data_IF_908393324469
#
_entry.id   IF_908393324469
#
_cell.length_a   1.000
_cell.length_b   1.000
_cell.length_c   1.000
_cell.angle_alpha   90.00
_cell.angle_beta   90.00
_cell.angle_gamma   90.00
#
_symmetry.space_group_name_H-M   'P 1'
#
loop_
_entity.id
_entity.type
_entity.pdbx_description
1 polymer ?
#
# COMPACT_ATOMS: atom_id res chain seq x y z
N UNK A 1 22.06 4.12 -11.02
CA UNK A 1 22.96 4.01 -9.98
C UNK A 1 23.81 3.02 -10.18
N UNK A 2 24.84 3.44 -9.67
CA UNK A 2 25.70 1.86 -8.83
C UNK A 2 25.55 2.06 -7.15
N UNK A 3 25.79 0.99 -6.80
CA UNK A 3 26.05 0.70 -5.43
C UNK A 3 27.00 -0.21 -5.15
N UNK A 4 27.58 -0.17 -3.82
CA UNK A 4 28.76 -1.16 -3.49
C UNK A 4 28.07 -1.84 -2.19
N UNK A 5 28.45 -3.30 -2.14
CA UNK A 5 28.05 -4.37 -1.13
C UNK A 5 28.85 -5.39 -1.05
N UNK A 6 29.49 -5.23 0.52
CA UNK A 6 30.58 -6.62 0.55
C UNK A 6 31.51 -6.27 -0.68
N UNK A 7 32.10 -5.27 -0.92
CA UNK A 7 33.47 -5.00 -1.85
C UNK A 7 33.23 -5.21 -3.71
N UNK A 8 31.41 -5.62 -3.50
CA UNK A 8 30.99 -5.64 -5.19
C UNK A 8 30.15 -4.44 -5.68
N UNK A 9 30.40 -4.28 -6.66
CA UNK A 9 29.31 -3.05 -7.55
C UNK A 9 28.30 -3.72 -8.11
N UNK A 10 27.20 -2.61 -7.90
CA UNK A 10 25.94 -3.56 -8.41
C UNK A 10 25.30 -2.72 -9.29
N UNK A 11 24.60 -2.38 -10.29
CA UNK A 11 23.80 -1.31 -10.99
C UNK A 11 22.54 -1.88 -11.07
N UNK A 12 21.58 -1.00 -10.56
CA UNK A 12 20.28 -0.64 -10.36
C UNK A 12 19.87 -1.37 -11.87
N UNK A 13 19.19 -2.07 -12.20
CA UNK A 13 18.43 -2.03 -13.38
C UNK A 13 17.54 -1.73 -13.93
N UNK A 14 16.02 -1.62 -12.80
CA UNK A 14 14.83 -1.22 -12.89
C UNK A 14 14.64 -0.56 -11.75
N UNK A 15 13.89 0.25 -11.34
CA UNK A 15 13.18 0.97 -10.00
C UNK A 15 14.12 2.15 -9.94
N UNK A 16 13.73 3.28 -8.90
CA UNK A 16 14.53 4.32 -8.23
C UNK A 16 15.43 4.05 -7.21
N UNK A 17 16.70 4.40 -7.44
CA UNK A 17 17.25 4.22 -5.92
C UNK A 17 17.14 4.56 -4.87
N UNK A 18 17.33 4.02 -3.77
CA UNK A 18 16.94 4.56 -2.12
C UNK A 18 18.15 5.43 -2.03
N UNK A 19 18.00 6.39 -1.55
CA UNK A 19 18.56 7.49 -0.69
C UNK A 19 18.60 8.47 -1.95
N UNK A 20 18.53 8.48 -3.10
CA UNK A 20 18.66 9.44 -4.29
C UNK A 20 17.29 10.82 -3.88
N UNK A 21 17.23 11.43 -3.74
CA UNK A 21 16.49 12.74 -3.20
C UNK A 21 15.23 13.08 -3.90
N UNK A 22 15.03 12.60 -5.07
CA UNK A 22 14.19 12.27 -6.12
C UNK A 22 13.07 11.12 -6.09
N UNK A 23 14.23 10.18 -5.92
CA UNK A 23 13.65 9.06 -6.04
C UNK A 23 11.87 8.86 -5.11
N UNK A 24 11.70 9.41 -3.76
CA UNK A 24 10.09 9.51 -3.25
C UNK A 24 9.55 10.19 -4.31
N UNK A 25 10.12 11.47 -4.15
CA UNK A 25 8.82 12.06 -5.60
C UNK A 25 8.00 11.73 -6.58
N UNK A 26 9.28 10.99 -7.39
CA UNK A 26 9.19 10.03 -8.81
C UNK A 26 8.05 8.91 -8.61
N UNK A 27 8.48 8.15 -7.48
CA UNK A 27 7.96 6.92 -6.80
C UNK A 27 6.45 7.05 -6.84
N UNK A 28 5.71 8.45 -5.64
CA UNK A 28 4.58 8.99 -5.96
C UNK A 28 4.29 9.75 -6.84
N UNK A 29 4.63 10.20 -7.77
CA UNK A 29 4.18 10.53 -9.07
C UNK A 29 3.67 9.40 -9.87
N UNK A 30 4.65 8.02 -10.13
CA UNK A 30 4.16 6.78 -11.01
C UNK A 30 2.97 5.88 -9.77
N UNK A 31 3.25 6.10 -8.25
CA UNK A 31 2.01 5.39 -8.21
C UNK A 31 0.69 6.32 -7.89
N UNK A 32 1.15 7.43 -7.99
CA UNK A 32 -0.65 8.36 -7.82
C UNK A 32 -1.29 7.86 -9.47
N UNK A 33 -0.17 7.86 -10.26
CA UNK A 33 -1.09 7.54 -11.94
C UNK A 33 -1.20 6.34 -12.02
N UNK A 34 -0.34 5.31 -11.17
CA UNK A 34 -1.01 3.89 -11.17
C UNK A 34 -2.18 3.97 -10.58
N UNK A 35 -2.62 4.37 -9.23
CA UNK A 35 -3.90 4.71 -8.13
C UNK A 35 -5.28 4.99 -9.37
N UNK A 36 -4.83 5.94 -10.10
CA UNK A 36 -5.78 6.33 -11.02
C UNK A 36 -5.94 5.58 -11.87
N UNK A 37 -5.11 5.14 -12.76
CA UNK A 37 -5.52 4.07 -13.99
C UNK A 37 -6.02 2.84 -13.31
N UNK A 38 -5.31 2.12 -12.10
CA UNK A 38 -5.70 0.66 -11.50
C UNK A 38 -6.87 0.91 -10.24
N UNK A 39 -6.82 2.04 -9.29
CA UNK A 39 -7.49 1.47 -7.92
C UNK A 39 -8.80 2.43 -8.56
N UNK A 40 -9.64 3.17 -9.39
CA UNK A 40 -10.26 3.60 -9.66
C UNK A 40 -11.52 2.81 -9.28
N UNK A 41 -11.66 1.66 -9.07
CA UNK A 41 -13.05 0.74 -9.08
C UNK A 41 -13.36 0.36 -7.42
N UNK A 42 -12.62 0.22 -6.89
CA UNK A 42 -12.36 -0.68 -5.54
C UNK A 42 -13.38 -0.21 -4.18
N UNK A 43 -13.72 1.17 -4.38
CA UNK A 43 -15.12 1.44 -3.48
C UNK A 43 -14.46 3.29 -3.77
N UNK A 44 -15.82 3.98 -3.43
CA UNK A 44 -15.57 4.99 -3.31
C UNK A 44 -15.71 4.98 -1.59
N UNK A 45 -14.10 4.82 -1.12
CA UNK A 45 -13.27 4.95 0.47
C UNK A 45 -13.43 6.17 0.94
N UNK A 46 -14.34 6.17 1.82
CA UNK A 46 -14.57 7.70 2.71
C UNK A 46 -12.81 8.20 2.85
N UNK A 47 -11.83 6.98 3.62
CA UNK A 47 -10.66 7.49 3.31
C UNK A 47 -9.46 6.60 2.72
N UNK A 48 -8.47 6.92 1.83
CA UNK A 48 -7.41 5.65 1.84
C UNK A 48 -6.35 6.86 2.52
N UNK A 49 -5.38 5.80 3.02
CA UNK A 49 -4.35 6.52 3.50
C UNK A 49 -2.70 5.87 2.79
N UNK A 50 -1.89 6.34 2.27
CA UNK A 50 -0.59 5.91 1.64
C UNK A 50 0.33 6.64 2.40
N UNK A 51 1.63 5.52 2.75
CA UNK A 51 2.43 5.86 3.21
C UNK A 51 3.74 5.11 1.98
N UNK A 52 4.44 5.99 1.18
CA UNK A 52 5.36 5.75 0.20
C UNK A 52 4.66 4.39 -0.83
N UNK A 53 4.99 2.76 -0.16
CA UNK A 53 4.56 1.64 -0.27
C UNK A 53 3.44 1.18 -0.18
N UNK A 54 3.09 1.76 1.48
CA UNK A 54 2.32 0.88 2.18
C UNK A 54 0.53 1.87 2.03
N UNK A 55 -0.43 1.21 1.84
CA UNK A 55 -1.43 1.96 1.24
C UNK A 55 -2.69 0.74 2.75
N UNK A 56 -3.11 1.77 3.33
CA UNK A 56 -4.29 1.70 3.86
C UNK A 56 -5.64 1.53 3.23
N UNK A 57 -7.18 0.66 3.22
CA UNK A 57 -8.28 1.06 2.98
C UNK A 57 -9.35 0.79 3.81
N UNK A 58 -10.17 1.33 3.77
CA UNK A 58 -11.31 1.18 4.21
C UNK A 58 -12.56 1.26 3.69
N UNK A 59 -12.79 -0.30 3.00
CA UNK A 59 -13.62 -0.79 1.58
C UNK A 59 -14.51 -1.44 2.96
N UNK A 60 -15.95 -1.57 1.58
CA UNK A 60 -16.80 -2.82 1.90
C UNK A 60 -16.54 -4.10 1.67
N UNK A 61 -15.30 -4.09 0.86
CA UNK A 61 -15.16 -5.37 0.40
C UNK A 61 -14.43 -6.71 1.71
N UNK A 62 -15.24 -8.09 1.34
CA UNK A 62 -14.92 -8.82 2.21
C UNK A 62 -13.30 -9.35 1.83
N UNK A 63 -12.70 -10.09 3.09
CA UNK A 63 -11.49 -11.11 2.45
C UNK A 63 -11.31 -11.58 0.95
N UNK A 64 -11.98 -12.13 0.74
CA UNK A 64 -12.30 -13.46 -0.88
C UNK A 64 -12.61 -12.18 -1.63
N UNK A 65 -13.03 -11.28 -2.09
CA UNK A 65 -13.53 -10.06 -2.90
C UNK A 65 -12.02 -9.67 -2.66
N UNK A 66 -11.29 -9.38 -1.51
CA UNK A 66 -10.38 -8.62 -1.95
C UNK A 66 -8.91 -8.93 -2.77
N UNK A 67 -8.65 -10.54 -1.69
CA UNK A 67 -7.58 -11.55 -2.80
C UNK A 67 -8.28 -11.50 -4.44
N UNK A 68 -9.53 -11.39 -4.77
CA UNK A 68 -9.55 -11.21 -6.07
C UNK A 68 -9.18 -10.00 -6.42
N UNK A 69 -9.37 -9.23 -6.39
CA UNK A 69 -9.06 -7.80 -6.61
C UNK A 69 -7.46 -7.85 -7.02
N UNK A 70 -6.75 -8.24 -5.65
CA UNK A 70 -5.08 -8.19 -5.28
C UNK A 70 -4.82 -8.94 -6.64
N UNK A 71 -5.26 -9.95 -6.68
CA UNK A 71 -5.14 -10.68 -8.27
C UNK A 71 -5.33 -10.71 -9.61
N UNK A 72 -6.13 -9.42 -9.32
CA UNK A 72 -6.20 -8.91 -10.84
C UNK A 72 -5.28 -7.72 -10.53
N UNK A 73 -5.27 -7.04 -9.90
CA UNK A 73 -3.94 -5.61 -9.77
C UNK A 73 -2.95 -6.59 -10.23
N UNK A 74 -2.65 -7.83 -9.97
CA UNK A 74 -1.32 -8.18 -10.24
C UNK A 74 -1.10 -9.30 -11.38
N UNK A 75 -2.29 -9.16 -12.20
CA UNK A 75 -2.30 -9.57 -13.47
C UNK A 75 -1.96 -8.14 -14.48
N UNK A 76 -2.01 -6.95 -14.46
CA UNK A 76 -2.16 -5.39 -15.09
C UNK A 76 -0.29 -6.22 -15.35
N UNK A 77 -0.12 -5.85 -16.19
CA UNK A 77 1.08 -5.92 -16.88
C UNK A 77 2.20 -4.80 -16.75
N UNK A 78 2.95 -4.76 -15.40
CA UNK A 78 4.15 -3.73 -14.77
C UNK A 78 4.99 -4.72 -14.08
N UNK A 79 5.85 -3.95 -13.03
CA UNK A 79 6.67 -4.41 -12.48
C UNK A 79 6.44 -4.12 -10.82
N UNK A 80 4.87 -3.99 -10.53
CA UNK A 80 4.94 -4.16 -9.41
C UNK A 80 3.67 -4.78 -9.05
N UNK A 81 3.73 -5.63 -7.69
CA UNK A 81 3.03 -6.37 -7.35
C UNK A 81 2.52 -5.75 -5.85
N UNK A 82 1.31 -6.51 -5.59
CA UNK A 82 0.59 -6.11 -4.81
C UNK A 82 0.71 -7.35 -3.96
N UNK A 83 0.79 -7.16 -2.29
CA UNK A 83 0.23 -7.96 -1.44
C UNK A 83 -0.67 -7.25 -0.57
N UNK A 84 -1.62 -8.08 -0.19
CA UNK A 84 -2.91 -7.48 0.89
C UNK A 84 -2.75 -8.34 2.34
N UNK A 85 -3.23 -7.44 3.33
CA UNK A 85 -3.82 -8.02 4.57
C UNK A 85 -5.53 -7.31 4.62
N UNK A 86 -5.69 -8.28 5.50
CA UNK A 86 -7.11 -8.04 5.92
C UNK A 86 -7.71 -8.39 7.25
N UNK A 87 -7.91 -7.36 8.04
CA UNK A 87 -8.00 -6.78 9.42
C UNK A 87 -8.68 -8.30 10.16
N UNK A 88 -7.94 -8.72 11.12
CA UNK A 88 -8.26 -10.12 12.19
C UNK A 88 -8.82 -9.35 13.82
N UNK A 89 -9.82 -10.11 14.02
CA UNK A 89 -10.06 -9.66 15.44
C UNK A 89 -10.06 -8.20 15.42
N UNK A 90 -11.00 -7.55 14.51
CA UNK A 90 -11.04 -5.98 14.62
C UNK A 90 -9.83 -5.14 14.45
N UNK A 91 -8.64 -5.45 14.26
CA UNK A 91 -7.23 -5.18 14.37
C UNK A 91 -6.73 -5.07 12.95
N UNK A 92 -5.77 -4.51 12.00
CA UNK A 92 -4.99 -4.27 11.35
C UNK A 92 -3.55 -3.29 11.27
N UNK A 93 -2.40 -4.06 11.42
CA UNK A 93 -1.09 -3.07 11.19
C UNK A 93 -1.09 -2.27 10.44
N UNK A 94 -0.71 -0.84 10.92
CA UNK A 94 0.07 0.31 9.78
C UNK A 94 1.22 1.03 9.95
N UNK A 95 2.50 0.60 9.58
CA UNK A 95 3.39 1.08 9.81
C UNK A 95 3.83 0.95 11.30
N UNK A 96 4.55 1.58 11.88
CA UNK A 96 4.21 1.38 13.42
C UNK A 96 3.35 1.51 14.30
N UNK A 97 2.03 1.11 13.71
CA UNK A 97 0.68 1.09 14.51
C UNK A 97 -0.56 0.18 14.50
N UNK A 98 -1.03 -0.13 15.16
CA UNK A 98 -2.18 -1.09 14.95
C UNK A 98 -3.34 -0.03 16.04
N UNK A 99 -4.04 -0.51 14.48
CA UNK A 99 -4.96 0.13 13.99
C UNK A 99 -6.41 -0.90 14.90
N UNK A 100 -7.18 -0.68 15.77
CA UNK A 100 -8.33 -1.48 16.24
C UNK A 100 -9.75 -0.67 16.12
N UNK A 101 -10.53 -1.28 15.39
CA UNK A 101 -12.01 -0.72 14.38
C UNK A 101 -13.24 -1.14 15.89
N UNK A 102 -13.98 -0.52 16.23
CA UNK A 102 -14.64 -0.04 16.62
C UNK A 102 -15.92 0.79 16.26
N UNK A 103 -17.33 -0.29 16.93
CA UNK A 103 -18.67 0.35 16.30
C UNK A 103 -19.20 1.04 17.85
N UNK A 104 -19.49 2.50 17.76
CA UNK A 104 -19.75 2.92 18.59
C UNK A 104 -21.27 3.70 17.88
N UNK A 105 -22.72 3.83 18.44
CA UNK A 105 -23.48 4.02 17.75
C UNK A 105 -23.66 4.27 16.28
N UNK A 106 -23.79 3.39 15.58
CA UNK A 106 -23.28 2.51 14.64
C UNK A 106 -22.44 3.21 13.49
N UNK A 107 -21.64 4.38 14.13
CA UNK A 107 -20.05 4.55 13.56
C UNK A 107 -18.89 4.34 13.80
N UNK A 108 -18.12 4.12 12.64
CA UNK A 108 -16.72 3.44 12.82
C UNK A 108 -15.79 4.30 13.46
N UNK A 109 -15.20 3.98 14.49
CA UNK A 109 -14.09 4.52 15.13
C UNK A 109 -12.88 3.92 15.13
N UNK A 110 -11.78 4.26 14.57
CA UNK A 110 -10.77 3.71 14.75
C UNK A 110 -9.78 4.61 16.15
N UNK A 111 -9.49 3.24 16.97
CA UNK A 111 -8.48 3.30 17.73
C UNK A 111 -6.98 3.23 17.18
N UNK A 112 -6.05 4.33 17.65
CA UNK A 112 -4.35 3.71 16.74
C UNK A 112 -3.94 3.56 18.19
N UNK A 113 -3.08 2.64 18.63
CA UNK A 113 -2.19 2.03 19.83
C UNK A 113 -0.58 2.21 18.93
N UNK A 114 -0.08 2.56 19.61
CA UNK A 114 1.69 2.55 19.22
C UNK A 114 2.16 1.56 19.90
N UNK A 115 3.15 0.83 19.35
CA UNK A 115 3.96 0.26 20.50
C UNK A 115 4.93 0.89 20.87
#
# INVERSE_FOLDING_TARGET
SYFQFNGKFYKQKTGLPMGNTLSPILADIYMDEYKKQHLHEVNIPNKIWRYVDDILIITKMNKPQLEKYVHYLNKIRGTIKFTSEFEQNDQINYLDTMLTKKLINNEIILKIRWF
#
